data_IF_520962832530
#
_entry.id   IF_520962832530
#
_cell.length_a   1.000
_cell.length_b   1.000
_cell.length_c   1.000
_cell.angle_alpha   90.00
_cell.angle_beta   90.00
_cell.angle_gamma   90.00
#
_symmetry.space_group_name_H-M   'P 1'
#
loop_
_entity.id
_entity.type
_entity.pdbx_description
1 polymer ?
#
# COMPACT_ATOMS: atom_id res chain seq x y z
N UNK A 1 -9.84 -28.74 4.98
CA UNK A 1 -9.54 -27.11 5.59
C UNK A 1 -9.88 -26.16 4.34
N UNK A 2 -10.86 -25.37 4.59
CA UNK A 2 -11.46 -24.23 3.14
C UNK A 2 -10.81 -23.02 3.69
N UNK A 3 -9.93 -22.66 2.78
CA UNK A 3 -9.10 -21.35 2.57
C UNK A 3 -9.80 -20.35 2.01
N UNK A 4 -10.22 -19.26 3.22
CA UNK A 4 -10.91 -17.95 2.17
C UNK A 4 -10.25 -17.01 1.93
N UNK A 5 -10.62 -15.80 1.21
CA UNK A 5 -9.67 -15.03 1.12
C UNK A 5 -10.76 -13.85 1.76
N UNK A 6 -9.42 -13.13 2.81
CA UNK A 6 -10.51 -12.14 3.52
C UNK A 6 -10.45 -10.76 2.96
N UNK A 7 -9.01 -10.04 2.16
CA UNK A 7 -9.01 -9.24 1.44
C UNK A 7 -8.07 -9.48 0.32
N UNK A 8 -7.21 -8.08 0.12
CA UNK A 8 -6.21 -7.84 -1.01
C UNK A 8 -5.84 -6.89 -1.18
N UNK A 9 -4.20 -6.72 -1.42
CA UNK A 9 -3.81 -5.09 -1.68
C UNK A 9 -4.10 -4.88 -2.54
N UNK A 10 -4.78 -3.42 -2.73
CA UNK A 10 -5.30 -2.90 -4.21
C UNK A 10 -4.12 -1.32 -4.50
N UNK A 11 -3.00 -1.28 -3.58
CA UNK A 11 -2.11 -0.47 -4.02
C UNK A 11 -0.99 -0.50 -3.05
N UNK A 12 0.68 -0.04 -3.20
CA UNK A 12 1.41 -0.14 -2.74
C UNK A 12 1.95 0.93 -2.86
N UNK A 13 2.32 1.80 -1.64
CA UNK A 13 2.82 3.11 -1.10
C UNK A 13 4.18 3.54 -1.08
N UNK A 14 5.38 3.08 -2.28
CA UNK A 14 6.94 2.99 -1.24
C UNK A 14 7.88 4.52 -0.94
N UNK A 15 8.03 4.73 -0.07
CA UNK A 15 9.23 5.92 -0.09
C UNK A 15 10.22 5.13 -1.39
N UNK A 16 11.34 6.38 -2.24
CA UNK A 16 11.82 5.85 -3.45
C UNK A 16 12.93 5.47 -2.82
N UNK A 17 13.37 5.85 -1.21
CA UNK A 17 14.56 4.97 -0.66
C UNK A 17 14.22 3.64 -0.48
N UNK A 18 13.06 2.99 -0.14
CA UNK A 18 12.68 2.14 0.31
C UNK A 18 12.41 1.14 -1.03
N UNK A 19 12.81 1.15 -2.26
CA UNK A 19 12.63 0.93 -4.00
C UNK A 19 12.88 -0.34 -3.91
N UNK A 20 13.73 -0.85 -3.52
CA UNK A 20 14.59 -2.24 -2.79
C UNK A 20 13.76 -2.98 -2.09
N UNK A 21 12.87 -2.38 -0.81
CA UNK A 21 12.03 -3.54 -0.40
C UNK A 21 10.59 -3.89 -1.07
N UNK A 22 10.61 -3.38 -2.40
CA UNK A 22 9.34 -3.96 -3.39
C UNK A 22 9.66 -3.55 -4.94
N UNK A 23 10.14 -5.21 -5.25
CA UNK A 23 10.17 -5.97 -5.99
C UNK A 23 9.45 -5.65 -7.21
N UNK A 24 8.12 -6.27 -6.92
CA UNK A 24 7.04 -6.19 -7.62
C UNK A 24 5.85 -6.76 -7.00
N UNK A 25 4.82 -6.18 -7.56
CA UNK A 25 3.27 -6.52 -6.77
C UNK A 25 1.90 -6.81 -7.45
N UNK A 26 1.15 -7.37 -7.16
CA UNK A 26 0.12 -7.86 -7.78
C UNK A 26 -0.88 -6.39 -7.62
N UNK A 27 -0.35 -4.69 -7.39
CA UNK A 27 -1.33 -3.95 -7.28
C UNK A 27 -0.35 -2.78 -8.08
N UNK A 28 -0.84 -1.31 -8.08
CA UNK A 28 -0.01 -0.09 -8.28
C UNK A 28 0.90 -0.35 -7.85
N UNK A 29 2.34 0.14 -8.00
CA UNK A 29 3.39 0.73 -6.76
C UNK A 29 3.42 2.15 -7.36
N UNK A 30 3.40 2.54 -6.41
CA UNK A 30 3.83 4.29 -6.80
C UNK A 30 5.16 4.70 -5.20
N UNK A 31 6.06 5.17 -6.10
CA UNK A 31 6.87 5.62 -5.24
C UNK A 31 6.94 7.26 -5.52
N UNK A 32 7.40 7.80 -3.74
CA UNK A 32 7.26 9.09 -3.95
C UNK A 32 8.63 9.47 -3.02
N UNK A 33 8.75 10.87 -2.87
CA UNK A 33 10.32 10.82 -2.53
C UNK A 33 10.42 11.46 -0.69
N UNK A 34 8.71 11.74 -0.25
CA UNK A 34 9.17 12.68 1.24
C UNK A 34 7.88 11.58 1.80
N UNK A 35 7.64 11.22 3.04
CA UNK A 35 6.79 10.58 3.97
C UNK A 35 5.34 11.83 4.06
N UNK A 36 5.71 12.41 4.03
CA UNK A 36 3.86 13.63 3.70
C UNK A 36 3.48 13.14 2.61
N UNK A 37 4.37 13.17 0.93
CA UNK A 37 3.64 12.55 0.02
C UNK A 37 2.81 11.25 -0.28
N UNK A 38 3.86 10.28 1.16
CA UNK A 38 3.58 9.19 1.54
C UNK A 38 2.12 8.97 1.75
N UNK A 39 2.12 9.68 3.20
CA UNK A 39 0.68 9.52 3.93
C UNK A 39 -0.51 10.81 3.12
N UNK A 40 0.35 11.46 1.96
CA UNK A 40 -1.38 12.14 1.54
C UNK A 40 -1.57 11.37 0.02
N UNK A 41 -1.06 10.87 -0.57
CA UNK A 41 -1.44 9.56 -0.93
C UNK A 41 -1.93 8.67 -1.06
N UNK A 42 -1.69 7.89 0.14
CA UNK A 42 -2.41 6.84 0.80
C UNK A 42 -3.42 7.10 1.58
N UNK A 43 -3.74 8.28 2.43
CA UNK A 43 -4.88 8.81 2.69
C UNK A 43 -6.14 9.02 1.25
N UNK A 44 -5.99 9.69 0.41
CA UNK A 44 -6.60 9.50 -0.50
C UNK A 44 -6.94 8.55 -1.16
N UNK A 45 -5.91 7.87 -1.40
CA UNK A 45 -6.25 6.29 -2.24
C UNK A 45 -6.92 5.25 -1.26
N UNK A 46 -6.89 5.49 -0.22
CA UNK A 46 -7.84 4.56 0.98
C UNK A 46 -9.20 5.12 0.89
N UNK A 47 -9.44 6.21 0.86
CA UNK A 47 -10.92 6.94 0.13
C UNK A 47 -11.68 6.34 -0.87
N UNK A 48 -10.59 6.68 -2.23
CA UNK A 48 -10.77 6.46 -3.02
C UNK A 48 -11.44 4.51 -3.26
N UNK A 49 -10.50 4.27 -2.70
CA UNK A 49 -10.93 2.48 -3.03
C UNK A 49 -11.57 1.69 -2.00
N UNK A 50 -12.06 2.38 -0.69
CA UNK A 50 -12.33 1.91 0.20
C UNK A 50 -11.67 0.37 1.05
N UNK A 51 -10.48 1.11 1.17
CA UNK A 51 -9.22 0.23 1.84
C UNK A 51 -8.87 1.08 2.96
N UNK A 52 -8.07 0.09 3.92
CA UNK A 52 -6.88 0.80 4.92
C UNK A 52 -6.16 0.44 4.72
N UNK A 53 -5.05 1.42 5.13
CA UNK A 53 -3.64 1.61 5.16
C UNK A 53 -2.93 0.90 6.15
N UNK A 54 -1.58 -0.27 5.75
CA UNK A 54 -1.16 -0.48 6.89
C UNK A 54 0.33 0.10 6.47
N UNK A 55 0.75 0.31 7.53
CA UNK A 55 2.27 0.94 7.58
C UNK A 55 3.05 -0.59 7.50
N UNK A 56 4.21 -0.87 7.17
CA UNK A 56 5.06 -1.70 7.19
C UNK A 56 6.24 -0.94 7.80
N UNK A 57 6.51 -0.44 8.39
CA UNK A 57 7.58 0.72 9.31
C UNK A 57 8.86 0.45 8.43
N UNK A 58 9.02 0.32 7.49
CA UNK A 58 9.93 0.20 6.55
C UNK A 58 9.74 1.32 5.12
N UNK A 59 9.47 2.12 5.44
CA UNK A 59 9.11 3.21 4.02
C UNK A 59 8.34 2.44 3.24
N UNK A 60 7.26 1.77 3.35
CA UNK A 60 6.50 1.00 2.57
C UNK A 60 4.97 1.03 2.88
N UNK A 61 4.02 1.76 2.85
CA UNK A 61 2.86 1.51 3.02
C UNK A 61 1.89 0.71 1.95
N UNK A 62 1.50 -0.32 2.41
CA UNK A 62 0.12 -1.13 1.79
C UNK A 62 -1.11 -0.95 2.06
N UNK A 63 -2.40 -0.74 0.63
CA UNK A 63 -3.77 -0.43 1.18
C UNK A 63 -4.62 -1.72 0.78
N UNK A 64 -5.11 -2.10 1.68
CA UNK A 64 -5.92 -3.51 2.44
C UNK A 64 -7.12 -3.61 1.44
N UNK A 65 -8.13 -3.81 0.83
CA UNK A 65 -9.62 -4.05 0.36
C UNK A 65 -10.20 -5.69 1.08
N UNK A 66 -10.82 -5.48 1.90
CA UNK A 66 -11.58 -6.85 2.67
C UNK A 66 -12.68 -6.75 1.67
N UNK A 67 -13.23 -8.00 1.79
CA UNK A 67 -14.71 -8.51 1.25
C UNK A 67 -15.93 -8.26 1.62
#
# INVERSE_FOLDING_TARGET
MEVHVTGYVVAIVALRRAKDNVSSGTAPIIYVDTEEDQQRISMYMSRIFKAAVHDLENGVFILVKQY
#
